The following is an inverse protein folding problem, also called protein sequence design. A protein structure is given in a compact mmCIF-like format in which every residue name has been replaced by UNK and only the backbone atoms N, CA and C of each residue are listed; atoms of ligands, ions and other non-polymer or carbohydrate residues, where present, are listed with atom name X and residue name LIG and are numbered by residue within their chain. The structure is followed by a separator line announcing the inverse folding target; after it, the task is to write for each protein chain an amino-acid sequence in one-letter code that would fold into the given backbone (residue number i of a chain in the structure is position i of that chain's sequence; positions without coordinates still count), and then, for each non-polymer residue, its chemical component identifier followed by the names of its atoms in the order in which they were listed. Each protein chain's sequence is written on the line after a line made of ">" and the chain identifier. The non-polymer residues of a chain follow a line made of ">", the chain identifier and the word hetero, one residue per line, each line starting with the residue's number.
data_IF_935874802710
#
_entry.id   IF_935874802710
#
_cell.length_a   1.000
_cell.length_b   1.000
_cell.length_c   1.000
_cell.angle_alpha   90.00
_cell.angle_beta   90.00
_cell.angle_gamma   90.00
#
_symmetry.space_group_name_H-M   'P 1'
#
loop_
_entity.id
_entity.type
_entity.pdbx_description
1 polymer ?
#
# COMPACT_ATOMS: atom_id res chain seq x y z
N UNK A 1 -22.51 10.93 2.64
CA UNK A 1 -21.91 11.61 1.68
C UNK A 1 -21.00 11.32 0.79
N UNK A 2 -20.41 10.57 0.65
CA UNK A 2 -19.16 9.84 -0.83
C UNK A 2 -19.70 8.51 -1.24
N UNK A 3 -20.32 8.34 -1.37
CA UNK A 3 -20.67 7.10 -2.57
C UNK A 3 -21.17 7.82 -3.96
N UNK A 4 -20.56 8.46 -4.51
CA UNK A 4 -21.18 9.07 -5.93
C UNK A 4 -19.82 7.77 -6.65
N UNK A 5 -20.88 7.00 -7.36
CA UNK A 5 -20.05 5.76 -7.75
C UNK A 5 -20.08 6.62 -9.29
N UNK A 6 -18.42 6.72 -9.16
CA UNK A 6 -17.78 7.72 -10.87
C UNK A 6 -18.12 6.77 -11.73
N UNK A 7 -19.33 6.03 -12.62
CA UNK A 7 -19.72 5.25 -13.49
C UNK A 7 -18.65 5.56 -14.60
N UNK A 8 -17.64 5.61 -14.79
CA UNK A 8 -16.75 5.24 -16.22
C UNK A 8 -17.29 5.08 -17.22
N UNK A 9 -18.33 5.05 -17.87
CA UNK A 9 -18.58 4.58 -18.93
C UNK A 9 -17.85 4.86 -19.72
N UNK A 10 -17.41 5.71 -20.47
CA UNK A 10 -16.07 5.55 -21.63
C UNK A 10 -14.92 3.85 -21.45
N UNK A 11 -15.70 3.52 -22.75
CA UNK A 11 -15.15 2.25 -22.94
C UNK A 11 -13.50 2.98 -23.36
N UNK A 12 -12.20 2.66 -22.67
CA UNK A 12 -11.06 2.80 -22.97
C UNK A 12 -10.71 2.04 -23.88
N UNK A 13 -10.87 3.02 -25.28
CA UNK A 13 -10.04 2.06 -26.19
C UNK A 13 -8.36 1.70 -25.93
N UNK A 14 -8.26 0.25 -25.69
CA UNK A 14 -6.51 0.35 -25.58
C UNK A 14 -6.21 0.01 -26.47
N UNK A 15 -4.54 0.89 -27.24
CA UNK A 15 -4.29 1.06 -28.03
C UNK A 15 -2.43 0.53 -28.02
N UNK A 16 -1.89 0.00 -28.76
CA UNK A 16 -0.91 -0.45 -28.78
C UNK A 16 0.35 0.60 -28.31
N UNK A 17 -0.25 2.28 -28.44
CA UNK A 17 0.88 3.34 -27.61
C UNK A 17 0.51 3.31 -26.39
N UNK A 18 -0.51 2.93 -26.03
CA UNK A 18 -1.44 3.06 -24.11
C UNK A 18 -0.47 1.91 -23.86
N UNK A 19 -0.40 1.04 -24.07
CA UNK A 19 0.25 -0.48 -23.53
C UNK A 19 1.96 0.18 -23.87
N UNK A 20 2.41 0.24 -24.65
CA UNK A 20 3.48 0.94 -24.71
C UNK A 20 4.01 2.20 -23.37
N UNK A 21 3.02 2.75 -23.32
CA UNK A 21 3.30 4.12 -22.04
C UNK A 21 3.38 3.39 -21.46
N UNK A 22 2.32 2.66 -20.50
CA UNK A 22 1.85 1.80 -19.36
C UNK A 22 3.06 1.11 -19.34
N UNK A 23 3.51 0.32 -19.94
CA UNK A 23 4.80 -0.46 -19.80
C UNK A 23 5.94 0.32 -19.85
N UNK A 24 5.92 1.48 -20.36
CA UNK A 24 7.50 2.32 -19.91
C UNK A 24 7.24 3.17 -18.85
N UNK A 25 5.81 3.28 -18.19
CA UNK A 25 5.51 3.79 -16.90
C UNK A 25 5.90 2.66 -15.69
N UNK A 26 6.05 1.73 -15.65
CA UNK A 26 5.91 0.30 -14.81
C UNK A 26 7.82 -0.21 -15.14
N UNK A 27 8.01 0.01 -16.04
CA UNK A 27 9.72 -0.01 -16.32
C UNK A 27 10.38 1.07 -15.01
N UNK A 28 9.82 2.43 -15.66
CA UNK A 28 10.61 4.08 -14.83
C UNK A 28 10.29 3.66 -13.62
N UNK A 29 9.03 3.26 -12.97
CA UNK A 29 8.93 3.13 -11.50
C UNK A 29 9.56 1.78 -11.18
N UNK A 30 10.38 0.42 -11.99
CA UNK A 30 11.14 -0.48 -11.57
C UNK A 30 12.47 -0.06 -11.89
N UNK A 31 12.98 0.56 -12.48
CA UNK A 31 14.37 0.85 -13.25
C UNK A 31 14.76 1.86 -12.18
N UNK A 32 14.32 3.03 -11.82
CA UNK A 32 14.90 4.22 -11.05
C UNK A 32 14.70 3.86 -9.99
N UNK A 33 16.14 5.04 -9.72
CA UNK A 33 16.67 5.17 -7.87
C UNK A 33 15.02 5.60 -7.05
N UNK A 34 13.98 5.32 -7.68
CA UNK A 34 12.91 5.90 -6.61
C UNK A 34 12.61 4.78 -5.21
N UNK A 35 13.43 3.72 -5.22
CA UNK A 35 13.31 2.70 -4.27
C UNK A 35 14.29 3.21 -3.59
N UNK A 36 14.66 3.81 -2.84
CA UNK A 36 16.04 3.90 -1.46
C UNK A 36 16.53 2.25 -1.16
N UNK A 37 17.70 2.64 -0.89
CA UNK A 37 18.36 1.33 0.10
C UNK A 37 17.78 0.96 1.24
N UNK A 38 17.15 0.02 1.48
CA UNK A 38 17.03 -0.29 2.57
C UNK A 38 17.36 -0.07 4.00
N UNK A 39 17.62 0.58 5.07
CA UNK A 39 18.55 0.73 6.19
C UNK A 39 17.80 0.15 7.20
N UNK A 40 18.30 -0.77 8.15
CA UNK A 40 17.63 -1.33 9.02
C UNK A 40 17.80 -1.14 10.30
N UNK A 41 18.34 0.36 10.59
CA UNK A 41 18.97 1.12 11.42
C UNK A 41 18.32 2.09 11.88
N UNK A 42 17.10 2.12 10.88
CA UNK A 42 16.42 3.33 10.93
C UNK A 42 14.48 3.03 11.09
N UNK A 43 13.91 3.77 11.63
CA UNK A 43 12.41 3.51 11.94
C UNK A 43 11.70 3.00 10.37
N UNK A 44 11.11 2.33 10.50
CA UNK A 44 10.01 1.97 9.01
C UNK A 44 8.82 2.64 9.19
N UNK A 45 8.44 3.40 7.96
CA UNK A 45 6.80 4.05 8.10
C UNK A 45 6.40 3.46 6.87
N UNK A 46 5.15 2.63 7.04
CA UNK A 46 4.11 2.19 6.27
C UNK A 46 3.09 2.80 6.19
N UNK A 47 2.59 3.30 4.83
CA UNK A 47 1.62 4.00 4.19
C UNK A 47 0.42 3.13 3.88
N UNK A 48 -1.09 2.51 4.57
CA UNK A 48 -1.80 1.44 3.73
C UNK A 48 -2.87 2.80 3.13
N UNK A 49 -3.56 2.08 2.22
CA UNK A 49 -4.83 2.40 1.54
C UNK A 49 -5.64 1.03 1.35
N UNK A 50 -6.73 1.10 1.11
CA UNK A 50 -7.80 0.36 0.90
C UNK A 50 -8.80 0.85 0.18
N UNK A 51 -8.93 0.41 -1.52
CA UNK A 51 -10.10 1.02 -2.05
C UNK A 51 -10.24 -0.09 -2.63
N UNK A 52 -11.69 -0.60 -2.68
CA UNK A 52 -12.99 -1.72 -2.74
C UNK A 52 -11.75 -3.28 -1.77
N UNK A 53 -11.83 -4.30 -2.89
CA UNK A 53 -11.11 -5.30 -2.47
C UNK A 53 -10.10 -5.34 -2.85
N UNK A 54 -9.15 -4.23 -2.54
CA UNK A 54 -7.67 -4.19 -3.00
C UNK A 54 -6.92 -3.53 -1.73
N UNK A 55 -5.67 -3.53 -1.19
CA UNK A 55 -5.07 -3.03 -0.53
C UNK A 55 -3.67 -2.53 -1.36
N UNK A 56 -3.54 -1.16 -1.06
CA UNK A 56 -2.35 -0.60 -1.20
C UNK A 56 -1.49 -0.12 -0.48
N UNK A 57 -0.15 -0.62 -0.14
CA UNK A 57 1.21 -0.25 0.80
C UNK A 57 2.29 0.27 0.19
N UNK A 58 2.45 1.38 1.01
CA UNK A 58 4.48 1.97 0.70
C UNK A 58 4.88 2.05 1.56
N UNK A 59 6.03 0.99 1.99
CA UNK A 59 7.11 1.28 2.85
C UNK A 59 8.26 2.06 2.34
N UNK A 60 8.26 3.21 3.39
CA UNK A 60 9.01 4.25 3.24
C UNK A 60 10.06 4.23 4.45
N UNK A 61 10.82 5.16 4.27
CA UNK A 61 12.51 5.46 5.47
C UNK A 61 12.92 6.65 5.12
N UNK A 62 13.08 7.54 6.28
CA UNK A 62 13.81 8.47 6.37
C UNK A 62 15.63 8.90 5.36
N UNK A 63 15.38 8.97 3.88
CA UNK A 63 17.01 9.56 3.79
C UNK A 63 17.56 10.88 3.59
N UNK A 64 17.88 11.29 5.20
CA UNK A 64 18.65 12.98 4.87
C UNK A 64 17.18 13.70 5.57
N UNK A 65 16.72 14.92 4.70
CA UNK A 65 15.82 15.64 4.85
C UNK A 65 14.45 14.93 4.55
N UNK A 66 14.63 14.11 3.59
CA UNK A 66 13.54 12.84 2.56
C UNK A 66 12.73 11.64 2.77
N UNK A 67 11.69 11.62 2.80
CA UNK A 67 10.94 10.12 3.00
C UNK A 67 11.59 9.54 1.65
N UNK A 68 11.85 8.66 1.56
CA UNK A 68 11.89 7.60 0.35
C UNK A 68 11.39 6.18 0.38
N UNK A 69 10.55 5.94 -0.83
CA UNK A 69 9.77 4.41 -0.57
C UNK A 69 11.17 3.48 -0.62
N UNK A 70 10.69 2.77 -0.06
CA UNK A 70 11.80 1.56 -0.39
C UNK A 70 10.82 0.13 -0.93
N UNK A 71 9.72 -0.19 -0.59
CA UNK A 71 8.99 -0.98 -1.33
C UNK A 71 7.33 -0.34 -1.63
N UNK A 72 7.20 -1.26 -2.80
CA UNK A 72 4.95 -0.43 -2.88
C UNK A 72 4.83 -2.20 -2.54
N UNK A 73 3.59 -2.27 -2.23
CA UNK A 73 2.87 -3.57 -1.77
C UNK A 73 1.44 -3.44 -2.76
N UNK A 74 0.82 -4.28 -3.42
CA UNK A 74 -0.40 -4.38 -4.04
C UNK A 74 -1.15 -5.86 -3.22
N UNK A 75 -2.26 -6.18 -2.87
CA UNK A 75 -2.75 -7.46 -2.93
C UNK A 75 -4.14 -7.07 -2.52
N UNK A 76 -4.75 -8.16 -3.14
CA UNK A 76 -6.19 -8.32 -3.18
C UNK A 76 -6.46 -8.97 -2.11
N UNK A 77 -7.68 -8.37 -1.07
CA UNK A 77 -8.00 -9.06 -0.15
C UNK A 77 -9.06 -10.02 -0.27
N UNK A 78 -8.93 -10.59 0.04
CA UNK A 78 -9.60 -12.20 -0.29
C UNK A 78 -10.86 -12.28 0.42
N UNK A 79 -12.01 -12.75 -0.01
CA UNK A 79 -13.30 -12.69 0.23
C UNK A 79 -13.95 -13.19 1.51
N UNK A 80 -13.28 -14.07 2.00
CA UNK A 80 -13.22 -15.10 3.42
C UNK A 80 -13.86 -14.04 4.59
N UNK A 81 -13.09 -12.95 4.31
CA UNK A 81 -13.08 -11.40 5.26
C UNK A 81 -14.15 -10.95 4.11
N UNK A 82 -14.97 -10.66 3.35
CA UNK A 82 -15.35 -10.17 2.64
C UNK A 82 -16.88 -10.74 2.35
N UNK A 83 -17.58 -11.77 2.65
CA UNK A 83 -19.28 -11.45 2.85
C UNK A 83 -19.75 -10.38 3.74
N UNK A 84 -19.80 -9.63 2.79
CA UNK A 84 -21.13 -8.14 2.86
C UNK A 84 -20.93 -7.56 4.13
N UNK A 85 -19.12 -7.70 4.71
CA UNK A 85 -19.25 -7.15 6.02
C UNK A 85 -18.80 -5.38 5.73
N UNK A 86 -19.87 -4.53 6.76
CA UNK A 86 -19.62 -3.44 6.42
C UNK A 86 -18.45 -2.84 6.29
N UNK A 87 -18.43 -1.49 5.47
CA UNK A 87 -17.30 -1.27 4.79
C UNK A 87 -15.74 -1.06 5.60
N UNK A 88 -15.90 -0.80 6.87
CA UNK A 88 -15.23 -0.70 8.25
C UNK A 88 -14.46 -2.02 8.23
N UNK A 89 -14.46 -3.60 7.69
CA UNK A 89 -13.55 -4.48 8.01
C UNK A 89 -12.63 -4.59 6.76
N UNK A 90 -13.14 -3.97 5.78
CA UNK A 90 -11.76 -4.06 4.62
C UNK A 90 -10.84 -3.34 5.20
N UNK A 91 -10.54 -2.10 5.85
CA UNK A 91 -9.53 -1.84 6.01
C UNK A 91 -9.01 -2.03 7.23
N UNK A 92 -9.74 -2.78 7.86
CA UNK A 92 -8.48 -3.97 9.03
C UNK A 92 -7.96 -4.78 8.42
N UNK A 93 -8.58 -5.43 7.24
CA UNK A 93 -8.04 -6.60 6.53
C UNK A 93 -6.83 -5.77 5.95
N UNK A 94 -6.79 -5.13 5.37
CA UNK A 94 -5.55 -4.08 4.19
C UNK A 94 -4.54 -3.84 5.70
N UNK A 95 -4.84 -3.41 7.00
CA UNK A 95 -4.32 -3.43 8.30
C UNK A 95 -3.33 -4.30 8.33
N UNK A 96 -4.15 -5.95 8.91
CA UNK A 96 -3.81 -6.83 8.60
C UNK A 96 -2.63 -7.55 7.81
N UNK A 97 -2.78 -7.43 6.34
CA UNK A 97 -2.31 -8.02 5.36
C UNK A 97 -0.78 -6.80 5.20
N UNK A 98 -1.10 -5.32 5.60
CA UNK A 98 -0.12 -4.77 5.07
C UNK A 98 0.89 -5.09 6.08
N UNK A 99 0.65 -5.13 7.61
CA UNK A 99 1.33 -5.85 8.75
C UNK A 99 2.10 -6.95 8.55
N UNK A 100 1.51 -8.04 7.78
CA UNK A 100 1.99 -9.28 7.86
C UNK A 100 3.26 -8.78 6.56
N UNK A 101 3.08 -8.36 5.60
CA UNK A 101 4.44 -8.15 4.76
C UNK A 101 5.15 -6.86 5.42
N UNK A 102 5.10 -6.46 6.48
CA UNK A 102 5.85 -5.70 6.89
C UNK A 102 6.68 -6.72 7.97
N UNK A 103 6.10 -7.66 8.73
CA UNK A 103 6.58 -8.52 9.44
C UNK A 103 7.21 -9.31 8.94
N UNK A 104 6.89 -9.58 7.32
CA UNK A 104 8.51 -10.67 6.56
C UNK A 104 10.02 -9.74 5.93
N UNK A 105 9.43 -8.18 6.30
CA UNK A 105 10.81 -7.31 6.07
C UNK A 105 11.43 -6.90 7.31
N UNK A 106 10.60 -6.99 8.13
CA UNK A 106 11.06 -5.94 9.36
C UNK A 106 11.35 -6.51 10.51
N UNK A 107 11.44 -7.71 10.66
CA UNK A 107 11.20 -8.84 11.61
C UNK A 107 12.15 -8.06 12.94
N UNK A 108 11.88 -7.96 14.32
CA UNK A 108 12.52 -7.54 15.41
C UNK A 108 12.88 -5.88 15.19
N UNK A 109 11.96 -5.43 14.17
CA UNK A 109 12.22 -3.65 13.83
C UNK A 109 10.71 -3.32 14.42
N UNK A 110 10.60 -2.31 14.88
CA UNK A 110 9.79 -1.12 15.17
C UNK A 110 9.32 -0.46 13.74
N UNK A 111 7.69 -0.68 13.59
CA UNK A 111 7.01 -0.28 12.42
C UNK A 111 5.49 0.89 12.78
N UNK A 112 5.42 1.94 12.01
CA UNK A 112 4.80 2.73 11.90
C UNK A 112 3.64 2.50 10.88
N UNK A 113 2.44 2.24 11.11
CA UNK A 113 1.53 1.86 9.77
C UNK A 113 1.03 3.36 10.20
N UNK A 114 0.28 3.77 8.89
CA UNK A 114 -0.80 5.10 8.70
C UNK A 114 -1.68 4.43 8.10
N UNK A 115 -2.54 4.37 8.53
CA UNK A 115 -3.67 4.44 7.66
C UNK A 115 -5.14 5.37 7.17
N UNK A 116 -5.92 5.70 6.59
CA UNK A 116 -7.10 6.73 6.56
C UNK A 116 -8.52 6.13 7.07
N UNK A 117 -8.13 5.04 7.63
CA UNK A 117 -9.30 4.26 8.05
C UNK A 117 -9.66 5.04 9.25
N UNK A 118 -11.13 4.84 9.57
CA UNK A 118 -12.07 5.84 10.49
C UNK A 118 -11.64 5.10 12.02
N UNK A 119 -11.22 4.06 11.94
CA UNK A 119 -10.86 3.38 13.45
C UNK A 119 -9.35 3.19 13.94
N UNK A 120 -8.45 3.63 12.97
CA UNK A 120 -7.13 3.62 12.94
C UNK A 120 -6.18 4.85 12.53
N UNK A 121 -6.66 5.72 13.00
CA UNK A 121 -5.40 6.83 11.91
C UNK A 121 -4.13 6.99 11.87
N UNK A 122 -3.35 6.32 13.27
CA UNK A 122 -2.24 5.92 13.38
C UNK A 122 -1.63 4.79 14.28
N UNK A 123 -1.37 3.88 13.66
CA UNK A 123 -0.78 3.16 15.55
C UNK A 123 0.99 2.48 14.97
N UNK A 124 1.72 2.18 15.90
CA UNK A 124 3.16 1.96 16.06
C UNK A 124 3.18 0.67 17.02
N UNK A 125 3.46 -0.53 16.49
CA UNK A 125 3.87 -1.32 16.68
C UNK A 125 5.35 -1.68 16.82
N UNK A 126 5.67 -2.89 17.82
CA UNK A 126 7.32 -3.42 18.19
C UNK A 126 6.51 -4.66 17.35
N UNK A 127 7.52 -5.16 15.82
CA UNK A 127 7.41 -6.20 15.54
C UNK A 127 8.05 -7.44 15.86
N UNK A 128 7.32 -7.62 17.60
CA UNK A 128 8.37 -9.21 18.19
C UNK A 128 7.96 -10.39 17.56
N UNK A 129 9.12 -11.66 17.57
CA UNK A 129 8.43 -12.71 17.51
C UNK A 129 7.17 -13.55 17.41
#
# INVERSE_FOLDING_TARGET
>A
MYEQEFKMSTQLNWTAEAEKVFCDLKQALVSSTALALLDYNKPFIQMVDCKGHYMTSVLVQQHGAKMKPIAYFLSKLDSVASEKLPSNHSAQAAELVALTEACKLMKGKQATIYTDSMHFQQFTLIITR
#
